data_IF_391650684023
#
_entry.id   IF_391650684023
#
_cell.length_a   1.000
_cell.length_b   1.000
_cell.length_c   1.000
_cell.angle_alpha   90.00
_cell.angle_beta   90.00
_cell.angle_gamma   90.00
#
_symmetry.space_group_name_H-M   'P 1'
#
loop_
_entity.id
_entity.type
_entity.pdbx_description
1 polymer ?
#
# COMPACT_ATOMS: atom_id res chain seq x y z
N UNK A 1 19.87 -6.32 0.98
CA UNK A 1 19.49 -8.26 0.90
C UNK A 1 18.18 -7.92 1.24
N UNK A 2 17.32 -8.45 0.02
CA UNK A 2 15.81 -8.42 0.49
C UNK A 2 15.22 -8.58 1.88
N UNK A 3 14.87 -8.21 2.21
CA UNK A 3 14.05 -8.39 4.10
C UNK A 3 13.81 -9.28 4.09
N UNK A 4 14.15 -9.97 4.91
CA UNK A 4 14.09 -12.09 5.41
C UNK A 4 12.70 -12.27 5.71
N UNK A 5 12.32 -13.27 5.09
CA UNK A 5 10.76 -14.12 5.48
C UNK A 5 11.03 -14.16 6.61
N UNK A 6 9.58 -14.37 7.63
CA UNK A 6 9.37 -14.78 8.79
C UNK A 6 9.86 -15.77 9.10
N UNK A 7 10.09 -17.08 8.30
CA UNK A 7 10.84 -18.71 8.41
C UNK A 7 11.81 -18.41 8.48
N UNK A 8 12.70 -17.49 8.14
CA UNK A 8 14.48 -17.49 7.66
C UNK A 8 14.71 -16.45 9.50
N UNK A 9 13.68 -15.82 9.75
CA UNK A 9 13.93 -14.83 11.58
C UNK A 9 13.73 -15.99 12.60
N UNK A 10 12.95 -17.01 12.20
CA UNK A 10 12.41 -17.97 13.39
C UNK A 10 13.83 -18.65 14.47
N UNK A 11 14.84 -18.97 13.44
CA UNK A 11 16.29 -19.96 13.94
C UNK A 11 17.13 -18.61 14.51
N UNK A 12 17.32 -17.89 13.76
CA UNK A 12 18.32 -16.65 14.86
C UNK A 12 17.64 -15.76 15.84
N UNK A 13 16.74 -15.73 15.69
CA UNK A 13 15.92 -15.21 17.14
C UNK A 13 15.66 -15.81 17.91
N UNK A 14 15.23 -17.38 18.01
CA UNK A 14 15.20 -18.49 18.98
C UNK A 14 16.67 -18.60 19.20
N UNK A 15 18.03 -18.59 18.27
CA UNK A 15 19.32 -18.81 18.98
C UNK A 15 19.84 -17.32 20.10
N UNK A 16 19.05 -15.84 20.21
CA UNK A 16 19.58 -14.76 20.97
C UNK A 16 19.09 -15.15 22.08
N UNK A 17 17.94 -16.01 22.41
CA UNK A 17 17.30 -16.74 23.87
C UNK A 17 18.33 -18.06 24.06
N UNK A 18 19.27 -18.45 23.28
CA UNK A 18 19.39 -19.64 23.47
C UNK A 18 20.14 -19.89 25.05
N UNK A 19 20.95 -18.65 25.84
CA UNK A 19 21.03 -17.90 26.89
C UNK A 19 20.16 -18.90 28.34
N UNK A 20 19.09 -18.74 28.24
CA UNK A 20 17.47 -19.14 28.77
C UNK A 20 17.00 -17.81 29.32
N UNK A 21 17.43 -17.21 29.32
CA UNK A 21 16.53 -15.61 29.99
C UNK A 21 15.98 -14.77 29.65
N UNK A 22 15.39 -13.94 30.13
CA UNK A 22 14.62 -13.26 29.47
C UNK A 22 14.46 -11.99 28.90
N UNK A 23 14.60 -11.44 27.42
CA UNK A 23 15.13 -10.65 26.76
C UNK A 23 14.22 -9.62 26.17
N UNK A 24 14.34 -8.44 25.68
CA UNK A 24 13.66 -7.58 25.27
C UNK A 24 13.20 -7.47 23.62
N UNK A 25 12.41 -7.82 23.03
CA UNK A 25 12.19 -7.43 22.22
C UNK A 25 12.79 -6.52 21.19
N UNK A 26 12.94 -5.46 21.82
CA UNK A 26 13.84 -4.26 20.95
C UNK A 26 15.06 -4.43 21.06
N UNK A 27 16.03 -5.16 22.15
CA UNK A 27 17.28 -5.60 21.47
C UNK A 27 17.06 -6.53 20.54
N UNK A 28 16.34 -7.60 20.57
CA UNK A 28 16.49 -8.84 19.84
C UNK A 28 15.82 -8.63 18.35
N UNK A 29 15.31 -7.30 17.87
CA UNK A 29 15.12 -6.80 16.57
C UNK A 29 16.39 -6.15 16.57
N UNK A 30 16.99 -5.20 17.19
CA UNK A 30 18.18 -4.20 16.86
C UNK A 30 19.42 -5.34 16.37
N UNK A 31 19.80 -6.55 17.30
CA UNK A 31 20.46 -7.65 16.74
C UNK A 31 20.47 -8.01 15.61
N UNK A 32 19.17 -8.83 15.31
CA UNK A 32 18.69 -9.03 13.85
C UNK A 32 18.44 -8.32 12.78
N UNK A 33 18.17 -6.96 13.33
CA UNK A 33 18.96 -5.99 12.24
C UNK A 33 20.45 -5.85 11.66
N UNK A 34 21.00 -6.30 12.72
CA UNK A 34 22.63 -5.92 12.53
C UNK A 34 23.39 -6.99 11.88
N UNK A 35 22.32 -7.92 11.94
CA UNK A 35 22.90 -9.91 11.60
C UNK A 35 22.54 -9.91 10.42
N UNK A 36 21.23 -9.70 9.82
CA UNK A 36 21.10 -9.29 8.24
C UNK A 36 21.08 -8.41 7.64
N UNK A 37 22.09 -7.42 8.31
CA UNK A 37 22.95 -6.18 7.08
C UNK A 37 21.70 -5.52 6.26
N UNK A 38 20.36 -5.09 7.44
CA UNK A 38 19.68 -4.17 6.79
C UNK A 38 19.70 -2.85 6.69
N UNK A 39 19.15 -2.06 5.40
CA UNK A 39 19.54 -1.05 5.73
C UNK A 39 18.87 0.17 6.21
N UNK A 40 18.71 1.41 6.57
CA UNK A 40 17.64 2.21 7.28
C UNK A 40 16.37 2.66 6.76
N UNK A 41 16.65 1.82 5.14
CA UNK A 41 15.39 2.42 4.30
C UNK A 41 14.39 0.62 4.30
N UNK A 42 14.94 -0.42 4.08
CA UNK A 42 14.36 -1.62 4.16
C UNK A 42 13.76 -1.74 6.05
N UNK A 43 14.49 -1.23 6.81
CA UNK A 43 14.28 -1.15 8.33
C UNK A 43 12.53 -0.22 8.34
N UNK A 44 12.53 0.31 7.46
CA UNK A 44 11.31 1.69 7.84
C UNK A 44 10.33 1.17 6.36
N UNK A 45 10.56 0.55 5.72
CA UNK A 45 9.68 -0.11 4.94
C UNK A 45 8.42 -0.46 5.09
N UNK A 46 7.26 -0.12 4.87
CA UNK A 46 5.78 -0.06 5.39
C UNK A 46 5.28 -1.25 4.68
N UNK A 47 4.50 -1.84 5.17
CA UNK A 47 3.78 -2.78 4.73
C UNK A 47 2.33 -1.36 4.14
N UNK A 48 1.58 -2.89 3.23
CA UNK A 48 0.64 -1.32 2.49
C UNK A 48 -0.56 -0.81 3.48
N UNK A 49 -0.45 -1.36 4.78
CA UNK A 49 -1.32 -0.85 5.74
C UNK A 49 -1.02 0.57 6.34
N UNK A 50 0.08 0.67 5.89
CA UNK A 50 1.05 1.99 6.89
C UNK A 50 1.42 2.34 8.06
N UNK A 51 0.41 0.85 9.13
CA UNK A 51 0.26 0.69 10.15
C UNK A 51 2.17 0.51 10.66
N UNK A 52 2.66 -0.99 10.17
CA UNK A 52 3.70 -1.53 10.71
C UNK A 52 5.00 -1.88 9.59
N UNK A 53 6.19 -1.73 9.94
CA UNK A 53 7.30 -2.33 9.13
C UNK A 53 7.20 -3.44 8.41
N UNK A 54 7.60 -4.01 7.51
CA UNK A 54 7.76 -5.09 6.82
C UNK A 54 8.37 -6.07 8.00
N UNK A 55 9.80 -5.57 8.47
CA UNK A 55 10.59 -6.44 9.10
C UNK A 55 9.94 -6.52 10.55
N UNK A 56 9.12 -5.54 10.73
CA UNK A 56 8.26 -5.83 12.49
C UNK A 56 7.15 -6.51 12.32
N UNK A 57 6.44 -6.55 11.08
CA UNK A 57 5.27 -7.74 10.71
C UNK A 57 6.03 -9.25 11.01
N UNK A 58 6.50 -9.32 10.15
CA UNK A 58 7.68 -10.54 10.03
C UNK A 58 8.02 -11.47 11.05
N UNK A 59 8.94 -10.19 11.98
CA UNK A 59 9.41 -10.39 13.17
C UNK A 59 8.19 -10.92 14.17
N UNK A 60 7.29 -10.36 14.16
CA UNK A 60 6.09 -10.34 14.58
C UNK A 60 5.23 -12.08 14.43
N UNK A 61 5.65 -12.76 13.27
CA UNK A 61 4.89 -13.53 13.00
C UNK A 61 5.80 -14.85 13.28
N UNK A 62 7.25 -14.64 13.11
CA UNK A 62 8.56 -15.73 13.21
C UNK A 62 8.34 -15.80 14.71
N UNK A 63 7.62 -14.75 15.82
CA UNK A 63 7.53 -14.99 17.10
C UNK A 63 5.92 -15.78 17.60
N UNK A 64 5.03 -15.11 16.63
CA UNK A 64 3.50 -15.76 17.06
C UNK A 64 3.85 -17.43 16.58
N UNK A 65 4.32 -17.85 15.57
CA UNK A 65 4.32 -19.55 15.06
C UNK A 65 5.54 -20.10 16.37
N UNK A 66 6.65 -19.54 16.93
CA UNK A 66 7.11 -20.06 17.80
C UNK A 66 6.50 -20.55 19.07
N UNK A 67 5.81 -19.37 19.17
CA UNK A 67 4.53 -18.97 20.57
C UNK A 67 3.85 -20.52 20.60
N UNK A 68 3.09 -20.93 19.19
CA UNK A 68 1.66 -21.37 19.29
C UNK A 68 2.23 -23.08 19.03
N UNK A 69 3.92 -23.15 18.94
CA UNK A 69 4.82 -24.42 18.45
C UNK A 69 5.30 -24.80 20.04
N UNK A 70 5.02 -23.76 20.82
CA UNK A 70 5.73 -23.77 22.29
C UNK A 70 7.73 -23.66 22.73
N UNK A 71 8.15 -23.35 21.24
CA UNK A 71 9.86 -23.29 21.45
C UNK A 71 9.44 -21.88 21.81
N UNK A 72 8.93 -20.94 22.52
CA UNK A 72 9.04 -19.64 22.95
C UNK A 72 7.77 -19.84 24.28
N UNK A 73 8.24 -19.11 25.10
CA UNK A 73 7.31 -18.39 25.86
C UNK A 73 7.38 -17.00 26.30
N UNK A 74 6.48 -16.07 26.90
CA UNK A 74 6.46 -14.78 26.74
C UNK A 74 5.41 -14.30 27.84
N UNK A 75 6.99 -14.37 29.23
CA UNK A 75 6.98 -13.98 30.73
C UNK A 75 5.88 -12.71 31.13
N UNK A 76 6.42 -11.85 29.72
CA UNK A 76 5.13 -10.29 30.09
C UNK A 76 5.87 -9.77 28.88
N UNK A 77 5.07 -8.98 28.81
CA UNK A 77 4.46 -8.04 27.27
C UNK A 77 5.96 -7.43 26.77
N UNK A 78 6.29 -7.92 25.62
CA UNK A 78 7.35 -7.75 24.69
C UNK A 78 8.51 -8.33 25.21
N UNK A 79 8.38 -9.31 26.00
CA UNK A 79 9.49 -9.90 26.32
C UNK A 79 9.85 -11.36 26.41
N UNK A 80 11.00 -11.86 26.02
CA UNK A 80 10.59 -13.36 25.19
C UNK A 80 11.97 -14.49 25.87
N UNK A 81 11.43 -15.30 26.37
CA UNK A 81 12.27 -16.30 26.82
C UNK A 81 12.45 -18.07 26.28
N UNK A 82 13.37 -18.25 25.29
CA UNK A 82 13.41 -19.87 24.68
C UNK A 82 12.98 -21.10 26.39
N UNK A 83 11.88 -22.23 25.48
CA UNK A 83 11.55 -23.10 26.52
C UNK A 83 12.98 -24.31 26.22
N UNK A 84 12.39 -25.72 26.78
CA UNK A 84 13.02 -26.92 26.71
C UNK A 84 13.22 -27.44 25.53
N UNK A 85 11.69 -27.27 24.60
CA UNK A 85 11.60 -27.73 23.85
C UNK A 85 11.95 -26.66 22.13
N UNK A 86 12.57 -25.62 22.59
CA UNK A 86 13.27 -24.18 21.80
C UNK A 86 14.36 -25.06 21.99
N UNK A 87 15.58 -24.79 23.23
CA UNK A 87 16.73 -25.48 23.24
C UNK A 87 16.79 -26.96 22.05
N UNK A 88 16.26 -27.92 22.33
CA UNK A 88 16.05 -28.96 21.28
C UNK A 88 16.12 -28.84 19.64
N UNK A 89 15.16 -27.76 19.60
CA UNK A 89 14.64 -27.36 18.16
C UNK A 89 15.88 -26.74 17.80
N UNK A 90 16.61 -25.83 18.64
CA UNK A 90 18.23 -25.02 17.94
C UNK A 90 19.05 -26.43 17.78
N UNK A 91 19.03 -27.65 19.07
CA UNK A 91 19.89 -28.61 18.53
C UNK A 91 19.61 -29.61 17.06
N UNK A 92 18.13 -29.95 16.61
CA UNK A 92 18.01 -30.76 16.17
C UNK A 92 17.71 -29.91 14.64
N UNK A 93 17.75 -28.71 14.86
CA UNK A 93 17.54 -27.88 13.38
C UNK A 93 18.99 -26.72 13.39
N UNK A 94 20.13 -27.44 13.06
CA UNK A 94 21.13 -26.80 12.66
C UNK A 94 20.61 -25.36 11.95
N UNK A 95 20.36 -25.50 10.56
CA UNK A 95 20.16 -24.83 9.54
C UNK A 95 19.47 -23.88 9.69
N UNK A 96 17.81 -24.11 9.42
CA UNK A 96 16.93 -23.71 9.82
C UNK A 96 15.75 -24.39 10.26
N UNK A 97 15.03 -23.39 11.24
CA UNK A 97 13.77 -23.73 11.95
C UNK A 97 12.33 -23.01 10.93
N UNK A 98 11.40 -24.11 10.57
CA UNK A 98 10.46 -23.30 9.52
C UNK A 98 8.92 -24.11 9.70
N UNK A 99 8.03 -23.55 8.99
CA UNK A 99 6.76 -24.37 9.44
C UNK A 99 7.12 -25.74 8.93
N UNK A 100 7.19 -26.34 8.42
CA UNK A 100 7.31 -28.16 8.50
C UNK A 100 8.25 -28.52 9.57
N UNK A 101 8.81 -27.85 9.93
CA UNK A 101 9.90 -28.11 10.93
C UNK A 101 8.43 -28.12 12.70
N UNK A 102 7.49 -27.07 12.60
CA UNK A 102 6.90 -26.22 13.70
C UNK A 102 5.46 -27.30 13.50
N UNK A 103 5.24 -28.07 12.10
CA UNK A 103 4.18 -28.93 12.08
C UNK A 103 4.49 -30.38 12.74
N UNK A 104 5.07 -30.59 13.77
CA UNK A 104 5.64 -31.16 14.34
C UNK A 104 5.17 -31.57 15.57
N UNK A 105 4.58 -30.70 16.09
CA UNK A 105 4.53 -29.82 17.47
C UNK A 105 2.47 -30.04 17.27
N UNK A 106 1.58 -30.44 17.69
CA UNK A 106 0.07 -31.08 17.89
C UNK A 106 -0.82 -29.38 18.26
N UNK A 107 0.15 -28.82 19.05
CA UNK A 107 -0.93 -27.12 19.22
C UNK A 107 -0.60 -26.40 18.21
N UNK A 108 0.64 -26.55 17.43
CA UNK A 108 1.11 -25.33 15.79
C UNK A 108 0.10 -26.11 15.41
N UNK A 109 0.16 -27.66 14.91
CA UNK A 109 -1.05 -28.22 14.10
C UNK A 109 -2.48 -27.55 13.79
N UNK A 110 -2.68 -27.85 15.31
CA UNK A 110 -4.46 -27.00 16.02
C UNK A 110 -5.07 -25.63 15.82
N UNK A 111 -3.48 -25.20 15.75
CA UNK A 111 -3.68 -23.70 15.55
C UNK A 111 -3.38 -23.70 14.17
N UNK A 112 -3.01 -24.00 12.98
CA UNK A 112 -2.81 -24.20 11.81
C UNK A 112 -4.12 -24.84 11.29
N UNK A 113 -4.65 -26.19 11.45
CA UNK A 113 -5.62 -26.51 11.34
C UNK A 113 -7.15 -26.23 11.54
N UNK A 114 -7.13 -25.23 12.47
CA UNK A 114 -8.56 -24.54 13.07
C UNK A 114 -8.32 -23.29 11.90
N UNK A 115 -7.90 -23.02 11.01
CA UNK A 115 -8.02 -22.44 9.63
C UNK A 115 -8.49 -23.17 8.16
N UNK A 116 -8.44 -24.60 8.10
CA UNK A 116 -8.56 -24.87 6.84
C UNK A 116 -9.94 -25.52 7.11
N UNK A 117 -10.55 -25.98 7.73
CA UNK A 117 -12.12 -26.22 7.62
C UNK A 117 -13.07 -25.32 7.03
N UNK A 118 -12.41 -24.52 6.05
CA UNK A 118 -12.87 -23.90 4.99
C UNK A 118 -12.00 -23.07 4.00
N UNK A 119 -12.20 -24.29 3.12
CA UNK A 119 -11.71 -23.43 1.70
C UNK A 119 -10.28 -25.06 1.37
N UNK A 120 -11.13 -25.78 1.12
CA UNK A 120 -9.72 -27.07 0.01
C UNK A 120 -10.20 -26.38 -1.02
N UNK A 121 -9.35 -25.71 -2.05
CA UNK A 121 -8.52 -25.63 -3.49
C UNK A 121 -7.72 -24.74 -3.58
N UNK A 122 -6.09 -25.27 -4.22
CA UNK A 122 -5.45 -24.65 -4.52
C UNK A 122 -4.19 -23.74 -3.64
N UNK A 123 -3.56 -24.16 -3.17
CA UNK A 123 -2.10 -23.39 -2.53
C UNK A 123 -0.95 -24.17 -3.69
N UNK A 124 -0.99 -23.46 -5.19
CA UNK A 124 -0.04 -24.45 -5.75
C UNK A 124 1.18 -22.62 -6.22
N UNK A 125 2.33 -22.77 -5.50
CA UNK A 125 3.31 -21.87 -5.86
C UNK A 125 3.10 -20.08 -5.31
N UNK A 126 3.71 -20.20 -4.05
CA UNK A 126 4.29 -18.93 -4.00
C UNK A 126 5.89 -18.88 -3.78
N UNK A 127 6.50 -18.15 -4.70
CA UNK A 127 7.91 -18.67 -4.19
C UNK A 127 8.32 -17.98 -3.13
N UNK A 128 7.67 -17.68 -2.28
CA UNK A 128 8.06 -16.73 -0.68
C UNK A 128 6.99 -17.53 0.43
N UNK A 129 7.32 -17.63 1.55
CA UNK A 129 6.87 -17.95 2.67
C UNK A 129 6.31 -16.48 2.98
N UNK A 130 4.84 -15.67 2.94
CA UNK A 130 4.01 -14.54 3.33
C UNK A 130 3.63 -14.96 4.58
N UNK A 131 3.04 -13.18 5.60
CA UNK A 131 2.52 -13.85 6.43
C UNK A 131 0.75 -13.09 6.16
N UNK A 132 0.29 -13.58 7.04
CA UNK A 132 -1.18 -13.23 6.53
C UNK A 132 -1.32 -11.79 5.95
N UNK A 133 -0.99 -10.47 6.97
CA UNK A 133 -1.37 -9.56 6.86
C UNK A 133 -0.85 -9.14 5.06
N UNK A 134 0.43 -9.85 4.76
CA UNK A 134 0.63 -9.83 3.21
C UNK A 134 0.02 -9.85 2.18
N UNK A 135 -0.58 -11.35 3.10
CA UNK A 135 -1.53 -12.14 1.89
C UNK A 135 -2.88 -11.63 2.19
N UNK A 136 -3.35 -10.42 2.66
CA UNK A 136 -4.87 -9.92 2.43
C UNK A 136 -4.65 -8.93 1.98
N UNK A 137 -3.43 -7.63 2.52
CA UNK A 137 -2.80 -6.58 1.47
C UNK A 137 -3.06 -6.86 0.16
N UNK A 138 -1.83 -8.25 -0.50
CA UNK A 138 -1.82 -8.69 -2.21
C UNK A 138 -3.38 -8.75 -2.48
N UNK A 139 -3.87 -9.79 -1.99
CA UNK A 139 -5.30 -9.65 -2.19
C UNK A 139 -6.52 -8.34 -2.75
N UNK A 140 -6.27 -7.38 -1.48
CA UNK A 140 -6.87 -6.18 -1.31
C UNK A 140 -5.87 -5.05 -2.57
N UNK A 141 -4.89 -5.31 -3.20
CA UNK A 141 -4.40 -4.69 -4.02
C UNK A 141 -4.67 -5.28 -5.63
N UNK A 142 -5.22 -6.98 -5.68
CA UNK A 142 -5.42 -7.33 -7.12
C UNK A 142 -7.07 -6.73 -6.96
N UNK A 143 -7.83 -7.02 -6.01
CA UNK A 143 -9.11 -6.10 -6.10
C UNK A 143 -9.06 -4.75 -6.41
N UNK A 144 -8.04 -3.82 -5.70
CA UNK A 144 -8.21 -3.08 -6.53
C UNK A 144 -7.48 -2.38 -7.97
N UNK A 145 -6.50 -3.36 -8.16
CA UNK A 145 -6.08 -3.41 -9.99
C UNK A 145 -7.34 -3.79 -10.80
N UNK A 146 -8.32 -4.76 -10.31
CA UNK A 146 -9.20 -5.81 -11.06
C UNK A 146 -10.40 -4.26 -10.97
N UNK A 147 -10.92 -3.65 -9.74
CA UNK A 147 -11.90 -2.87 -9.87
C UNK A 147 -11.69 -1.37 -10.64
N UNK A 148 -9.99 -1.13 -10.57
CA UNK A 148 -9.73 -0.09 -11.26
C UNK A 148 -9.87 -0.07 -13.22
N UNK A 149 -9.40 -1.22 -13.49
CA UNK A 149 -9.56 -1.85 -14.97
C UNK A 149 -11.24 -1.82 -15.19
N UNK A 150 -11.94 -2.22 -14.49
CA UNK A 150 -13.79 -1.74 -14.67
C UNK A 150 -14.15 -0.39 -14.39
N UNK A 151 -13.76 -0.17 -13.60
CA UNK A 151 -13.83 1.81 -13.80
C UNK A 151 -13.23 2.57 -15.03
N UNK A 152 -12.09 1.77 -15.46
CA UNK A 152 -11.65 2.82 -16.96
C UNK A 152 -12.60 2.07 -18.00
N UNK A 153 -12.94 0.96 -17.84
CA UNK A 153 -14.12 0.90 -19.03
C UNK A 153 -15.20 1.70 -18.82
N UNK A 154 -15.85 1.73 -17.77
CA UNK A 154 -17.15 2.51 -17.56
C UNK A 154 -16.76 3.70 -17.89
N UNK A 155 -15.82 4.32 -18.40
CA UNK A 155 -15.45 5.41 -18.43
C UNK A 155 -15.01 5.98 -19.52
N UNK A 156 -14.54 5.03 -20.27
CA UNK A 156 -14.09 4.83 -22.07
C UNK A 156 -15.72 4.96 -22.35
N UNK A 157 -16.94 4.22 -22.01
CA UNK A 157 -18.32 4.28 -22.63
C UNK A 157 -18.69 5.82 -22.24
N UNK A 158 -18.38 6.52 -21.22
CA UNK A 158 -19.08 7.48 -21.02
C UNK A 158 -19.23 8.99 -21.75
N UNK A 159 -20.01 9.99 -22.24
CA UNK A 159 -19.95 10.93 -22.47
C UNK A 159 -18.63 11.73 -22.63
N UNK A 160 -18.05 12.68 -23.24
CA UNK A 160 -17.19 13.33 -23.33
C UNK A 160 -17.31 15.02 -22.26
N UNK A 161 -18.46 15.12 -21.97
CA UNK A 161 -19.15 16.17 -21.06
C UNK A 161 -19.06 15.72 -19.80
N UNK A 162 -19.81 14.33 -19.30
CA UNK A 162 -19.80 13.28 -18.14
C UNK A 162 -17.92 13.42 -17.80
N UNK A 163 -17.29 13.08 -18.50
CA UNK A 163 -15.56 12.70 -18.04
C UNK A 163 -15.31 13.83 -18.16
N UNK A 164 -15.25 14.94 -18.41
CA UNK A 164 -14.94 16.69 -18.25
C UNK A 164 -15.19 17.02 -16.48
N UNK A 165 -17.10 16.42 -16.20
CA UNK A 165 -17.03 16.70 -14.97
C UNK A 165 -16.77 15.82 -13.47
N UNK A 166 -16.49 14.37 -14.20
CA UNK A 166 -16.25 13.75 -13.42
C UNK A 166 -14.46 13.96 -13.00
N UNK A 167 -13.27 14.63 -14.10
CA UNK A 167 -12.14 14.76 -13.53
C UNK A 167 -12.71 16.19 -12.33
N UNK A 168 -13.67 17.12 -13.00
CA UNK A 168 -13.66 18.22 -11.92
C UNK A 168 -14.22 17.73 -10.16
N UNK A 169 -15.03 16.46 -10.21
CA UNK A 169 -15.38 15.92 -9.16
C UNK A 169 -14.07 15.21 -8.23
N UNK A 170 -13.48 14.84 -9.06
CA UNK A 170 -12.06 14.11 -8.90
C UNK A 170 -11.39 15.20 -8.22
N UNK A 171 -10.94 16.09 -8.47
CA UNK A 171 -10.34 17.70 -7.88
C UNK A 171 -10.95 17.47 -6.47
N UNK A 172 -11.99 18.15 -6.35
CA UNK A 172 -12.89 18.43 -5.59
C UNK A 172 -13.17 16.94 -4.22
N UNK A 173 -13.06 16.10 -4.62
CA UNK A 173 -12.66 14.85 -3.84
C UNK A 173 -11.71 14.58 -3.43
N UNK A 174 -10.27 15.08 -3.64
CA UNK A 174 -8.87 14.74 -3.41
C UNK A 174 -8.68 16.13 -2.44
N UNK A 175 -9.55 17.35 -2.60
CA UNK A 175 -9.63 18.75 -1.80
C UNK A 175 -9.38 20.02 -2.27
N UNK A 176 -9.47 19.56 -3.63
CA UNK A 176 -9.01 20.89 -3.88
C UNK A 176 -10.61 21.93 -4.81
N UNK A 177 -10.34 23.11 -4.78
CA UNK A 177 -11.88 24.00 -5.43
C UNK A 177 -11.69 24.77 -4.06
N UNK A 178 -11.62 24.89 -3.23
CA UNK A 178 -12.17 25.39 -1.99
C UNK A 178 -13.17 25.41 -1.56
N UNK A 179 -14.26 26.22 -1.39
CA UNK A 179 -15.61 26.04 -0.60
C UNK A 179 -16.44 25.02 -1.90
N UNK A 180 -17.57 24.21 -1.50
CA UNK A 180 -18.32 23.18 -1.92
C UNK A 180 -18.98 24.11 -2.79
N UNK A 181 -19.36 25.64 -2.76
CA UNK A 181 -20.34 26.27 -3.81
C UNK A 181 -19.80 26.56 -4.50
N UNK A 182 -18.26 27.34 -4.44
CA UNK A 182 -17.19 28.32 -5.69
C UNK A 182 -16.97 26.66 -6.52
N UNK A 183 -16.40 25.17 -5.75
CA UNK A 183 -15.75 24.39 -7.16
C UNK A 183 -16.99 24.41 -8.30
N UNK A 184 -18.36 24.16 -7.91
CA UNK A 184 -19.36 23.77 -8.82
C UNK A 184 -19.63 25.29 -10.03
N UNK A 185 -18.69 26.55 -9.53
CA UNK A 185 -18.68 27.21 -10.58
C UNK A 185 -17.53 27.49 -11.25
N UNK A 186 -16.15 26.90 -10.99
CA UNK A 186 -14.83 26.78 -11.20
C UNK A 186 -14.84 26.70 -12.99
N UNK A 187 -16.02 25.93 -13.69
CA UNK A 187 -16.00 25.49 -14.82
C UNK A 187 -16.54 26.64 -15.31
N UNK A 188 -16.09 27.39 -15.79
CA UNK A 188 -16.07 28.40 -16.75
C UNK A 188 -15.85 27.39 -18.42
N UNK A 189 -16.44 26.97 -18.86
CA UNK A 189 -15.81 26.33 -20.11
C UNK A 189 -15.04 27.50 -21.01
N UNK A 190 -13.61 28.25 -20.68
CA UNK A 190 -13.02 28.72 -21.79
C UNK A 190 -13.14 28.06 -23.05
N UNK A 191 -13.50 28.80 -23.76
CA UNK A 191 -13.80 28.18 -25.29
C UNK A 191 -12.56 28.38 -25.64
N UNK A 192 -11.31 28.60 -25.12
CA UNK A 192 -9.10 28.56 -25.51
C UNK A 192 -8.75 27.40 -25.17
N UNK A 193 -8.61 27.03 -26.78
CA UNK A 193 -7.53 26.22 -27.54
C UNK A 193 -7.11 24.74 -26.43
N UNK A 194 -7.85 24.19 -25.66
CA UNK A 194 -8.09 22.71 -24.87
C UNK A 194 -7.50 23.18 -22.74
N UNK A 195 -8.21 24.01 -22.74
CA UNK A 195 -8.82 24.14 -21.09
C UNK A 195 -9.76 23.58 -21.05
N UNK A 196 -10.17 22.61 -20.31
CA UNK A 196 -11.75 22.27 -20.02
C UNK A 196 -11.95 22.70 -18.29
N UNK A 197 -11.38 22.79 -17.51
CA UNK A 197 -11.81 23.38 -15.95
C UNK A 197 -10.72 24.30 -15.59
N UNK A 198 -10.75 25.11 -14.57
CA UNK A 198 -9.80 25.84 -14.19
C UNK A 198 -10.40 25.67 -12.01
N UNK A 199 -9.23 25.28 -10.82
CA UNK A 199 -9.82 25.11 -10.05
C UNK A 199 -8.68 25.61 -8.79
N UNK A 200 -9.33 26.17 -7.91
CA UNK A 200 -8.24 26.97 -7.02
C UNK A 200 -7.59 25.81 -6.42
N UNK A 201 -6.22 26.29 -5.97
CA UNK A 201 -5.60 25.08 -5.17
C UNK A 201 -5.93 25.01 -3.72
N UNK A 202 -6.32 26.34 -3.00
CA UNK A 202 -6.71 26.45 -1.86
C UNK A 202 -7.96 27.09 -2.08
N UNK A 203 -8.45 27.04 -0.36
CA UNK A 203 -9.99 27.59 0.01
C UNK A 203 -9.77 29.48 -0.18
N UNK A 204 -8.39 29.94 0.31
CA UNK A 204 -8.20 31.46 -0.25
C UNK A 204 -8.49 31.94 -2.04
N UNK A 205 -7.89 30.56 -2.47
CA UNK A 205 -7.93 30.45 -4.26
C UNK A 205 -6.60 31.84 -4.03
N UNK A 206 -5.04 31.58 -3.89
CA UNK A 206 -4.14 32.14 -3.88
C UNK A 206 -3.44 31.36 -5.03
N UNK A 207 -3.89 30.34 -5.77
CA UNK A 207 -3.01 29.93 -6.64
C UNK A 207 -4.38 28.85 -7.65
N UNK A 208 -4.20 28.77 -8.66
CA UNK A 208 -5.44 28.54 -9.50
C UNK A 208 -4.44 27.52 -10.59
N UNK A 209 -5.14 26.06 -10.55
CA UNK A 209 -4.56 24.76 -11.23
C UNK A 209 -5.60 24.99 -12.80
N UNK A 210 -5.17 24.78 -14.23
CA UNK A 210 -5.65 24.61 -15.06
C UNK A 210 -5.82 22.97 -15.30
N UNK A 211 -7.34 22.41 -15.47
CA UNK A 211 -7.17 21.62 -16.49
C UNK A 211 -7.37 20.99 -17.42
N UNK A 212 -6.76 19.84 -18.52
CA UNK A 212 -7.74 19.31 -19.84
C UNK A 212 -7.79 18.20 -19.85
N UNK A 213 -9.17 17.54 -20.15
CA UNK A 213 -9.61 16.42 -19.80
C UNK A 213 -9.73 15.28 -20.90
N UNK A 214 -8.86 14.49 -21.88
CA UNK A 214 -8.83 14.09 -22.47
C UNK A 214 -9.88 12.74 -22.65
N UNK A 215 -10.60 12.04 -22.83
CA UNK A 215 -11.07 10.95 -23.04
C UNK A 215 -10.70 10.47 -24.26
N UNK A 216 -9.49 10.01 -24.25
CA UNK A 216 -8.52 8.98 -25.42
C UNK A 216 -8.50 7.51 -25.10
N UNK A 217 -8.53 6.88 -26.39
CA UNK A 217 -8.21 5.68 -26.12
C UNK A 217 -6.73 5.34 -26.63
N UNK A 218 -6.05 6.07 -28.05
CA UNK A 218 -5.10 5.69 -28.41
C UNK A 218 -4.04 6.67 -26.92
N UNK A 219 -2.66 6.16 -26.96
CA UNK A 219 -1.35 6.74 -26.26
C UNK A 219 -1.21 8.41 -26.44
N UNK A 220 -1.02 8.81 -25.27
CA UNK A 220 -1.27 10.44 -25.80
C UNK A 220 0.24 10.99 -26.21
N UNK A 221 0.54 11.51 -27.40
CA UNK A 221 1.83 11.91 -27.46
C UNK A 221 2.41 13.63 -27.24
N UNK A 222 3.83 13.73 -27.29
CA UNK A 222 4.13 14.80 -26.68
C UNK A 222 3.63 16.48 -27.83
N UNK A 223 2.53 16.14 -29.10
CA UNK A 223 2.28 17.22 -29.42
C UNK A 223 1.13 17.34 -28.85
N UNK A 224 -0.21 16.73 -28.08
CA UNK A 224 -0.94 17.43 -26.88
C UNK A 224 -0.57 18.25 -25.81
N UNK A 225 0.49 17.63 -25.44
CA UNK A 225 1.33 18.25 -23.94
C UNK A 225 1.61 19.50 -24.48
N UNK A 226 2.27 19.93 -25.75
CA UNK A 226 3.25 21.21 -25.90
C UNK A 226 1.91 22.26 -26.28
N UNK A 227 0.85 21.31 -26.71
CA UNK A 227 -0.51 22.33 -27.19
C UNK A 227 -1.02 22.63 -25.70
N UNK A 228 -1.00 21.97 -24.70
CA UNK A 228 -1.77 22.32 -23.21
C UNK A 228 -0.75 23.61 -22.69
N UNK A 229 0.61 23.59 -22.69
CA UNK A 229 1.81 24.11 -22.50
C UNK A 229 1.21 25.09 -23.00
N UNK A 230 0.93 25.28 -24.33
CA UNK A 230 0.54 26.57 -24.88
C UNK A 230 -0.55 27.49 -24.54
N UNK A 231 -1.37 26.41 -24.22
CA UNK A 231 -2.99 27.36 -23.32
C UNK A 231 -2.23 27.70 -22.14
N UNK A 232 -1.64 27.11 -21.32
CA UNK A 232 -1.30 27.56 -19.66
C UNK A 232 -0.38 28.73 -20.24
N UNK A 233 1.21 28.82 -20.82
CA UNK A 233 1.67 30.01 -21.29
C UNK A 233 0.89 31.31 -21.39
N UNK A 234 0.13 30.96 -22.18
CA UNK A 234 -1.16 32.07 -23.22
C UNK A 234 -1.89 32.84 -21.63
N UNK A 235 -2.35 31.75 -21.15
CA UNK A 235 -3.49 32.07 -19.54
C UNK A 235 -2.24 32.57 -18.67
N UNK A 236 -1.23 32.67 -18.54
CA UNK A 236 -0.37 32.97 -17.50
C UNK A 236 0.18 31.74 -16.70
N UNK A 237 -0.70 30.91 -16.73
CA UNK A 237 -0.83 29.56 -15.82
C UNK A 237 0.45 29.49 -15.25
N UNK A 238 0.75 28.58 -13.88
CA UNK A 238 1.83 28.35 -13.56
C UNK A 238 1.89 26.73 -13.11
N UNK A 239 0.58 26.51 -12.49
CA UNK A 239 -0.02 24.89 -12.55
C UNK A 239 -0.90 24.28 -13.69
N UNK A 240 -0.41 23.07 -13.88
CA UNK A 240 -1.73 22.46 -14.99
C UNK A 240 -1.99 21.01 -14.59
N UNK A 241 -2.75 20.42 -14.77
CA UNK A 241 -2.61 18.85 -14.74
C UNK A 241 -3.56 18.80 -16.34
N UNK A 242 -2.94 17.48 -16.46
CA UNK A 242 -3.64 16.57 -17.60
C UNK A 242 -3.94 15.86 -17.81
N UNK A 243 -5.41 14.81 -17.55
CA UNK A 243 -5.90 13.83 -17.11
C UNK A 243 -6.31 12.84 -18.75
N UNK A 244 -6.09 12.07 -18.95
CA UNK A 244 -6.83 11.30 -20.08
C UNK A 244 -7.22 9.28 -19.71
N UNK A 245 -8.03 8.92 -20.59
CA UNK A 245 -8.21 7.57 -19.89
C UNK A 245 -7.64 6.88 -21.09
N UNK A 246 -6.10 7.14 -21.65
CA UNK A 246 -5.47 6.29 -22.16
C UNK A 246 -3.88 6.71 -21.32
N UNK A 247 -2.88 5.75 -22.26
CA UNK A 247 -1.58 6.40 -21.45
C UNK A 247 -0.49 7.24 -22.05
N UNK A 248 0.20 7.73 -21.05
CA UNK A 248 0.87 8.76 -22.03
C UNK A 248 2.54 8.11 -22.18
N UNK A 249 2.99 8.43 -24.09
CA UNK A 249 3.97 8.04 -24.20
C UNK A 249 5.13 8.11 -23.46
N UNK A 250 6.86 8.09 -23.47
CA UNK A 250 7.59 8.31 -22.90
C UNK A 250 8.23 10.02 -23.08
N UNK A 251 8.00 10.44 -24.12
CA UNK A 251 7.87 11.96 -24.96
C UNK A 251 7.36 12.79 -24.69
N UNK A 252 6.27 12.01 -23.89
CA UNK A 252 5.11 13.14 -23.72
C UNK A 252 5.17 13.40 -22.11
N UNK A 253 6.03 12.15 -21.40
CA UNK A 253 6.06 12.39 -19.79
C UNK A 253 7.46 13.23 -20.00
N UNK A 254 8.60 13.36 -20.76
CA UNK A 254 9.20 14.21 -20.57
C UNK A 254 9.51 15.62 -20.81
N UNK A 255 7.97 15.77 -22.11
CA UNK A 255 8.30 17.28 -22.24
C UNK A 255 7.32 18.21 -20.59
N UNK A 256 7.06 17.69 -19.96
CA UNK A 256 6.68 18.63 -18.27
C UNK A 256 7.98 18.75 -17.54
N UNK A 257 8.62 17.69 -17.73
CA UNK A 257 10.10 17.98 -16.57
C UNK A 257 11.05 19.20 -17.20
N UNK A 258 11.04 19.19 -18.14
CA UNK A 258 11.56 20.37 -18.77
C UNK A 258 11.59 22.27 -18.52
N UNK A 259 9.99 22.23 -17.53
CA UNK A 259 9.26 23.44 -17.73
C UNK A 259 9.69 24.32 -16.59
N UNK A 260 9.68 25.43 -16.32
CA UNK A 260 9.43 25.92 -15.24
C UNK A 260 8.20 26.00 -14.49
N UNK A 261 6.73 25.95 -15.34
CA UNK A 261 6.04 25.28 -14.43
C UNK A 261 5.88 23.67 -13.92
N UNK A 262 4.37 24.01 -13.04
CA UNK A 262 4.26 22.24 -12.54
C UNK A 262 3.02 22.03 -13.81
N UNK A 263 3.44 21.42 -14.05
CA UNK A 263 2.41 20.02 -14.79
C UNK A 263 2.26 18.54 -14.49
N UNK A 264 1.40 18.50 -14.14
CA UNK A 264 1.06 17.00 -13.83
C UNK A 264 0.18 16.40 -14.82
N UNK A 265 0.84 15.36 -15.17
CA UNK A 265 0.08 14.44 -16.12
C UNK A 265 -0.55 12.88 -15.43
N UNK A 266 -1.57 12.71 -15.39
CA UNK A 266 -2.77 11.46 -14.75
C UNK A 266 -3.50 10.88 -16.27
N UNK A 267 -2.36 9.32 -16.16
CA UNK A 267 -3.49 8.04 -17.14
C UNK A 267 -4.55 7.68 -16.51
N UNK A 268 -4.70 7.08 -17.69
CA UNK A 268 -6.13 6.13 -17.16
C UNK A 268 -6.14 5.29 -15.52
N UNK A 269 -5.00 4.50 -15.45
CA UNK A 269 -4.70 3.79 -14.41
C UNK A 269 -4.50 4.35 -13.25
N UNK A 270 -3.83 5.72 -13.16
CA UNK A 270 -3.64 6.40 -12.10
C UNK A 270 -5.35 7.24 -11.62
N UNK A 271 -6.00 8.07 -12.75
CA UNK A 271 -7.01 8.17 -12.42
C UNK A 271 -8.13 7.51 -11.87
N UNK A 272 -7.90 6.04 -12.38
CA UNK A 272 -8.68 4.73 -11.56
C UNK A 272 -8.52 4.34 -10.21
N UNK A 273 -7.30 4.61 -9.95
CA UNK A 273 -6.73 4.61 -8.80
C UNK A 273 -7.44 5.56 -7.82
N UNK A 274 -6.82 7.04 -7.98
CA UNK A 274 -7.58 8.73 -7.30
C UNK A 274 -8.61 7.90 -7.17
N UNK A 275 -9.97 7.75 -8.10
CA UNK A 275 -11.19 7.55 -8.09
C UNK A 275 -11.72 6.60 -6.82
N UNK A 276 -11.08 5.28 -6.60
CA UNK A 276 -11.11 4.27 -5.70
C UNK A 276 -10.74 5.09 -4.25
N UNK A 277 -9.34 5.40 -3.96
CA UNK A 277 -8.80 6.16 -3.00
C UNK A 277 -10.00 7.27 -2.04
N UNK A 278 -10.51 8.01 -3.52
CA UNK A 278 -11.45 9.25 -3.10
C UNK A 278 -12.58 8.85 -2.98
N UNK A 279 -13.24 7.59 -3.26
CA UNK A 279 -14.38 6.67 -3.20
C UNK A 279 -15.16 7.81 -4.25
N UNK A 280 -14.74 8.10 -5.32
CA UNK A 280 -15.47 8.95 -6.40
C UNK A 280 -15.75 7.28 -7.55
N UNK A 281 -17.41 7.47 -7.97
CA UNK A 281 -17.97 6.66 -8.72
C UNK A 281 -17.29 5.09 -8.26
N UNK A 282 -17.14 4.41 -6.94
CA UNK A 282 -17.67 3.30 -6.43
C UNK A 282 -17.98 3.28 -4.55
N UNK A 283 -18.38 2.18 -4.36
CA UNK A 283 -18.83 2.47 -3.33
C UNK A 283 -18.54 0.86 -2.55
N UNK A 284 -18.36 0.88 -0.58
CA UNK A 284 -17.97 -0.02 -0.23
C UNK A 284 -18.65 -1.59 -0.55
N UNK A 285 -18.49 -2.70 -0.97
CA UNK A 285 -19.34 -3.71 -0.68
C UNK A 285 -19.29 -4.46 0.33
N UNK A 286 -18.15 -4.47 1.10
CA UNK A 286 -18.23 -5.20 2.33
C UNK A 286 -16.83 -4.99 3.07
N UNK A 287 -17.32 -5.07 4.29
CA UNK A 287 -15.88 -4.20 5.37
C UNK A 287 -15.34 -5.23 6.81
N UNK A 288 -14.20 -5.71 6.53
CA UNK A 288 -13.69 -5.96 6.94
C UNK A 288 -12.51 -5.89 8.39
N UNK A 289 -12.97 -5.94 9.45
CA UNK A 289 -12.02 -5.57 10.63
C UNK A 289 -11.32 -6.91 11.32
N UNK A 290 -10.12 -5.99 10.85
CA UNK A 290 -8.70 -7.19 12.02
C UNK A 290 -8.65 -6.45 13.15
N UNK A 291 -8.87 -7.44 13.84
CA UNK A 291 -8.66 -6.98 15.42
C UNK A 291 -8.13 -7.50 16.13
N UNK A 292 -6.93 -6.96 17.48
CA UNK A 292 -5.73 -6.67 17.75
C UNK A 292 -6.09 -6.38 19.22
N UNK A 293 -5.42 -7.70 20.11
CA UNK A 293 -5.71 -7.88 21.47
C UNK A 293 -5.15 -6.10 22.16
N UNK A 294 -6.05 -5.24 22.65
CA UNK A 294 -5.51 -4.15 23.36
C UNK A 294 -4.77 -4.30 25.33
N UNK A 295 -3.68 -4.58 24.85
CA UNK A 295 -2.80 -4.44 25.29
C UNK A 295 -2.87 -3.92 27.13
N UNK A 296 -3.14 -2.21 26.95
CA UNK A 296 -3.18 -1.44 28.01
C UNK A 296 -4.53 -2.06 28.93
N UNK A 297 -5.52 -3.00 28.34
CA UNK A 297 -6.75 -3.42 29.05
C UNK A 297 -6.34 -4.65 29.78
N UNK A 298 -4.99 -5.40 29.54
CA UNK A 298 -4.97 -6.27 30.09
C UNK A 298 -3.08 -6.06 31.22
N UNK A 299 -2.78 -4.96 31.39
CA UNK A 299 -1.94 -4.51 32.06
C UNK A 299 -2.69 -4.56 33.48
N UNK A 300 -1.97 -5.84 34.74
CA UNK A 300 -2.30 -5.19 35.68
C UNK A 300 -1.67 -4.19 36.70
N UNK A 301 -1.01 -2.86 35.82
CA UNK A 301 -0.63 -1.45 36.72
C UNK A 301 -1.88 -0.82 36.82
N UNK A 302 -2.53 -0.97 37.39
CA UNK A 302 -3.81 -0.12 38.01
C UNK A 302 -3.77 0.28 39.61
#
# INVERSE_FOLDING_TARGET
MPIPDYQTLMRPFLARLADGRVHRLAHLRNDLVEEFQLSPEEVREKLASGRQTVFSNRLGWAKTYMDKAGLLETPKRAHYRITDRGRRALEECPDAIDNDYLKHFEEFRAFVSQKKDHTEAQVASAERPSTPDEQIAAVHQALNSSLADDLLGAIQTASPGFFEQLVVDLMIAMGYGGSRKEAGEATQSTNDDGIDGIIKEDRLGLDTIYLQAKRWQNTVHRPEIDKFIGSLTRNRARKGVFITTSEFSPGAREAVHTLDMKVILIDGQQLAELMIEHNLGVTPKEVYEVKQVDSDYFSEDN
#
